data_IF_710669087469
#
_entry.id   IF_710669087469
#
_cell.length_a   1.000
_cell.length_b   1.000
_cell.length_c   1.000
_cell.angle_alpha   90.00
_cell.angle_beta   90.00
_cell.angle_gamma   90.00
#
_symmetry.space_group_name_H-M   'P 1'
#
loop_
_entity.id
_entity.type
_entity.pdbx_description
1 polymer ?
#
# COMPACT_ATOMS: atom_id res chain seq x y z
N UNK A 1 -22.41 -40.27 25.27
CA UNK A 1 -22.82 -39.38 26.24
C UNK A 1 -21.97 -37.71 25.21
N UNK A 2 -22.73 -36.47 25.51
CA UNK A 2 -22.77 -34.97 24.56
C UNK A 2 -22.31 -34.10 25.73
N UNK A 3 -21.36 -33.61 25.43
CA UNK A 3 -20.75 -32.83 26.76
C UNK A 3 -20.55 -31.29 25.81
N UNK A 4 -21.46 -30.01 25.83
CA UNK A 4 -21.21 -28.81 24.80
C UNK A 4 -19.96 -28.10 24.82
N UNK A 5 -19.15 -27.77 24.33
CA UNK A 5 -18.30 -26.89 24.45
C UNK A 5 -19.08 -25.51 24.42
N UNK A 6 -19.07 -25.06 25.79
CA UNK A 6 -19.25 -24.01 25.38
C UNK A 6 -18.33 -22.70 26.19
N UNK A 7 -18.20 -21.36 26.37
CA UNK A 7 -18.03 -20.81 26.85
C UNK A 7 -18.83 -19.25 27.19
N UNK A 8 -19.41 -19.25 28.30
CA UNK A 8 -20.65 -17.82 28.62
C UNK A 8 -21.27 -18.15 27.75
N UNK A 9 -22.29 -17.45 26.92
CA UNK A 9 -23.39 -17.38 26.29
C UNK A 9 -23.41 -18.09 24.91
N UNK A 10 -22.05 -18.85 24.34
CA UNK A 10 -21.75 -19.26 23.39
C UNK A 10 -21.72 -20.66 23.10
N UNK A 11 -22.14 -21.74 22.33
CA UNK A 11 -21.51 -23.29 22.12
C UNK A 11 -20.98 -23.00 20.61
N UNK A 12 -19.41 -23.56 20.98
CA UNK A 12 -18.57 -23.71 19.94
C UNK A 12 -18.37 -24.87 19.18
N UNK A 13 -18.93 -25.68 19.77
CA UNK A 13 -19.26 -27.83 19.22
C UNK A 13 -19.79 -28.41 20.48
N UNK A 14 -19.48 -29.45 20.05
CA UNK A 14 -20.04 -30.89 21.36
C UNK A 14 -18.86 -31.64 21.26
N UNK A 15 -18.11 -32.21 22.33
CA UNK A 15 -17.93 -33.16 22.47
C UNK A 15 -17.93 -34.44 22.93
N UNK A 16 -18.27 -35.00 21.70
CA UNK A 16 -18.67 -36.98 22.29
C UNK A 16 -17.69 -37.76 22.50
N UNK A 17 -18.55 -38.40 23.71
CA UNK A 17 -18.11 -40.02 23.64
C UNK A 17 -19.08 -41.05 24.09
N UNK A 18 -18.22 -42.28 23.26
CA UNK A 18 -19.06 -43.57 22.54
C UNK A 18 -18.75 -44.59 23.46
N UNK A 19 -19.65 -45.24 23.60
CA UNK A 19 -19.27 -46.95 23.72
C UNK A 19 -20.76 -47.50 23.70
N UNK A 20 -20.24 -48.90 23.40
CA UNK A 20 -21.01 -50.15 22.65
C UNK A 20 -22.43 -50.53 23.30
N UNK A 21 -22.03 -50.25 24.80
CA UNK A 21 -23.09 -50.77 25.86
C UNK A 21 -24.25 -49.55 26.26
N UNK A 22 -24.88 -50.12 26.36
CA UNK A 22 -26.12 -49.05 27.11
C UNK A 22 -26.10 -48.44 28.04
N UNK A 23 -26.16 -47.29 28.50
CA UNK A 23 -26.00 -46.63 29.80
C UNK A 23 -24.63 -46.98 30.81
N UNK A 24 -23.55 -47.19 29.83
CA UNK A 24 -22.40 -47.46 30.24
C UNK A 24 -21.16 -46.67 30.70
N UNK A 25 -21.64 -45.44 31.23
CA UNK A 25 -20.79 -43.92 31.47
C UNK A 25 -21.54 -43.80 32.65
N UNK A 26 -20.51 -44.22 34.04
CA UNK A 26 -20.42 -43.71 35.35
C UNK A 26 -20.85 -42.24 35.61
N UNK A 27 -21.53 -41.86 36.88
CA UNK A 27 -21.38 -40.13 37.10
C UNK A 27 -20.04 -39.70 36.93
N UNK A 28 -19.06 -40.11 37.71
CA UNK A 28 -17.57 -39.37 37.30
C UNK A 28 -17.05 -39.51 36.23
N UNK A 29 -17.41 -40.59 35.04
CA UNK A 29 -16.95 -40.07 33.49
C UNK A 29 -17.60 -39.38 33.11
N UNK A 30 -19.15 -38.93 33.55
CA UNK A 30 -19.64 -37.50 32.94
C UNK A 30 -19.19 -36.27 33.60
N UNK A 31 -19.02 -36.10 34.63
CA UNK A 31 -18.47 -35.11 35.61
C UNK A 31 -17.13 -34.50 35.03
N UNK A 32 -16.16 -35.33 34.80
CA UNK A 32 -14.72 -34.93 33.84
C UNK A 32 -15.04 -34.96 32.37
N UNK A 33 -16.35 -35.65 31.47
CA UNK A 33 -16.14 -35.21 30.24
C UNK A 33 -16.68 -33.58 30.21
N UNK A 34 -18.06 -33.16 31.07
CA UNK A 34 -18.00 -31.79 31.15
C UNK A 34 -17.06 -30.89 32.08
N UNK A 35 -15.66 -31.22 32.71
CA UNK A 35 -15.10 -30.05 33.16
C UNK A 35 -13.99 -30.27 31.83
N UNK A 36 -13.86 -31.37 31.11
CA UNK A 36 -12.81 -31.06 29.72
C UNK A 36 -13.55 -29.94 28.96
N UNK A 37 -14.88 -30.58 28.70
CA UNK A 37 -15.57 -29.90 27.60
C UNK A 37 -15.75 -28.09 27.84
N UNK A 38 -15.29 -27.94 29.06
CA UNK A 38 -15.29 -26.49 29.49
C UNK A 38 -13.55 -26.34 29.26
N UNK A 39 -12.93 -26.88 29.67
CA UNK A 39 -11.16 -26.16 29.16
C UNK A 39 -11.36 -26.50 27.84
N UNK A 40 -11.45 -26.61 26.95
CA UNK A 40 -11.37 -27.52 25.78
C UNK A 40 -12.57 -25.91 24.89
N UNK A 41 -13.35 -25.64 25.50
CA UNK A 41 -14.33 -24.56 24.78
C UNK A 41 -13.13 -23.13 25.23
N UNK A 42 -13.22 -23.35 26.41
CA UNK A 42 -12.21 -21.57 26.82
C UNK A 42 -10.80 -21.74 26.22
N UNK A 43 -10.16 -23.27 25.49
CA UNK A 43 -8.86 -22.91 24.85
C UNK A 43 -9.24 -22.89 23.58
N UNK A 44 -10.00 -23.54 22.73
CA UNK A 44 -10.31 -22.73 21.58
C UNK A 44 -11.07 -21.54 21.44
N UNK A 45 -11.70 -21.07 22.03
CA UNK A 45 -11.98 -19.54 21.94
C UNK A 45 -11.11 -18.80 21.94
N UNK A 46 -9.90 -19.16 22.72
CA UNK A 46 -8.71 -18.63 23.22
C UNK A 46 -7.70 -18.04 21.75
N UNK A 47 -8.08 -19.51 21.34
CA UNK A 47 -7.56 -19.74 20.01
C UNK A 47 -7.81 -18.44 18.60
N UNK A 48 -8.96 -19.22 18.65
CA UNK A 48 -9.59 -18.07 17.58
C UNK A 48 -9.51 -16.84 17.89
N UNK A 49 -9.66 -16.02 19.14
CA UNK A 49 -9.25 -14.73 19.34
C UNK A 49 -7.69 -14.40 19.08
N UNK A 50 -7.10 -15.02 19.28
CA UNK A 50 -5.46 -15.33 18.88
C UNK A 50 -5.78 -15.16 17.40
N UNK A 51 -5.99 -15.73 16.68
CA UNK A 51 -6.05 -15.94 15.44
C UNK A 51 -6.83 -14.52 14.51
N UNK A 52 -8.16 -14.20 14.97
CA UNK A 52 -8.48 -12.96 14.76
C UNK A 52 -7.98 -11.70 15.00
N UNK A 53 -7.02 -11.94 15.98
CA UNK A 53 -6.21 -10.50 16.33
C UNK A 53 -5.06 -10.41 15.53
N UNK A 54 -4.39 -11.38 15.47
CA UNK A 54 -3.45 -11.53 14.63
C UNK A 54 -3.58 -10.91 13.40
N UNK A 55 -4.74 -11.43 12.77
CA UNK A 55 -5.41 -11.47 11.05
C UNK A 55 -5.77 -9.42 11.32
N UNK A 56 -6.21 -8.72 12.09
CA UNK A 56 -6.76 -7.71 11.99
C UNK A 56 -5.30 -6.80 12.16
N UNK A 57 -3.95 -7.38 12.95
CA UNK A 57 -2.92 -6.77 13.17
C UNK A 57 -2.46 -6.65 11.52
N UNK A 58 -2.17 -8.03 11.11
CA UNK A 58 -1.80 -7.85 9.91
C UNK A 58 -2.54 -6.94 8.59
N UNK A 59 -3.67 -6.77 8.58
CA UNK A 59 -4.81 -6.07 7.83
C UNK A 59 -3.81 -4.35 7.87
N UNK A 60 -4.06 -4.25 9.33
CA UNK A 60 -3.86 -2.84 9.98
C UNK A 60 -2.45 -2.52 9.54
N UNK A 61 -1.20 -3.61 9.61
CA UNK A 61 -0.20 -3.21 9.33
C UNK A 61 -0.14 -2.88 7.78
N UNK A 62 -0.32 -3.78 6.72
CA UNK A 62 -0.52 -3.83 5.38
C UNK A 62 -1.24 -2.43 5.06
N UNK A 63 -1.99 -2.12 5.19
CA UNK A 63 -3.18 -0.91 5.07
C UNK A 63 -1.89 0.52 5.90
N UNK A 64 -1.69 0.56 6.90
CA UNK A 64 -0.90 1.64 7.12
C UNK A 64 0.46 1.88 6.46
N UNK A 65 1.01 0.35 5.59
CA UNK A 65 2.13 0.76 4.88
C UNK A 65 1.80 0.80 3.80
N UNK A 66 0.46 0.46 3.01
CA UNK A 66 0.14 1.28 2.05
C UNK A 66 -0.38 3.12 1.68
N UNK A 67 -0.62 3.08 2.87
CA UNK A 67 -0.67 4.73 3.08
C UNK A 67 0.78 5.19 2.67
N UNK A 68 1.33 5.18 3.78
CA UNK A 68 3.15 5.51 3.87
C UNK A 68 3.47 5.98 2.95
N UNK A 69 3.62 4.50 1.73
CA UNK A 69 3.99 4.44 0.70
C UNK A 69 2.65 5.60 -0.55
N UNK A 70 1.66 5.60 -0.37
CA UNK A 70 1.09 6.50 -1.26
C UNK A 70 1.08 7.87 -0.50
N UNK A 71 1.04 8.35 0.79
CA UNK A 71 1.54 10.07 0.81
C UNK A 71 3.27 10.03 0.34
N UNK A 72 3.77 9.09 0.34
CA UNK A 72 5.50 9.02 0.09
C UNK A 72 5.15 9.81 -1.43
N UNK A 73 5.04 9.01 -2.38
CA UNK A 73 4.14 8.87 -3.77
C UNK A 73 3.94 10.19 -4.05
N UNK A 74 2.98 10.85 -2.84
CA UNK A 74 2.12 12.27 -3.82
C UNK A 74 2.93 13.24 -2.99
N UNK A 75 4.31 13.07 -2.18
CA UNK A 75 5.14 14.05 -1.63
C UNK A 75 6.43 14.70 -2.44
N UNK A 76 6.65 13.43 -3.14
CA UNK A 76 7.31 13.16 -4.56
C UNK A 76 6.82 14.15 -5.72
N UNK A 77 5.50 13.67 -6.01
CA UNK A 77 5.13 14.06 -6.75
C UNK A 77 4.98 15.77 -6.68
N UNK A 78 4.56 16.09 -5.54
CA UNK A 78 4.66 18.02 -5.08
C UNK A 78 5.70 17.67 -5.04
N UNK A 79 6.82 17.79 -4.95
CA UNK A 79 7.75 17.83 -4.68
C UNK A 79 8.56 18.05 -6.44
N UNK A 80 8.41 17.07 -7.01
CA UNK A 80 8.85 16.89 -8.13
C UNK A 80 7.89 17.79 -9.03
N UNK A 81 6.75 18.62 -9.14
CA UNK A 81 6.00 19.24 -9.80
C UNK A 81 6.34 21.33 -9.64
N UNK A 82 6.84 21.16 -8.27
CA UNK A 82 7.60 21.81 -7.96
C UNK A 82 9.68 22.50 -8.59
N UNK A 83 9.93 21.34 -8.48
CA UNK A 83 11.18 21.37 -9.17
C UNK A 83 10.96 21.71 -10.35
N UNK A 84 10.09 20.77 -11.37
CA UNK A 84 9.64 21.09 -12.96
C UNK A 84 9.57 22.54 -13.40
N UNK A 85 8.68 23.08 -12.42
CA UNK A 85 8.03 24.78 -12.29
C UNK A 85 9.28 25.33 -12.40
N UNK A 86 10.43 25.36 -11.32
CA UNK A 86 11.27 26.16 -11.36
C UNK A 86 12.41 26.02 -12.26
N UNK A 87 12.97 24.67 -12.41
CA UNK A 87 13.23 24.52 -13.72
C UNK A 87 12.78 25.39 -15.09
N UNK A 88 11.57 25.04 -15.27
CA UNK A 88 10.97 25.57 -16.51
C UNK A 88 11.02 26.98 -16.88
N UNK A 89 10.57 27.86 -15.13
CA UNK A 89 11.27 29.06 -15.02
C UNK A 89 12.43 29.77 -15.52
N UNK A 90 13.72 28.64 -15.34
CA UNK A 90 14.69 29.24 -15.30
C UNK A 90 15.26 29.01 -16.84
N UNK A 91 14.99 28.36 -17.58
CA UNK A 91 14.79 27.91 -18.83
C UNK A 91 14.40 28.48 -20.07
N UNK A 92 13.25 29.05 -19.67
CA UNK A 92 12.15 29.36 -20.90
C UNK A 92 12.80 30.99 -21.10
N UNK A 93 13.41 31.55 -20.27
CA UNK A 93 13.85 33.30 -21.15
C UNK A 93 15.34 32.46 -21.80
N UNK A 94 16.07 31.45 -21.61
CA UNK A 94 17.30 30.71 -22.54
C UNK A 94 16.95 30.87 -23.67
N UNK A 95 16.03 29.90 -23.56
CA UNK A 95 15.36 29.18 -24.63
C UNK A 95 14.56 30.83 -25.39
N UNK A 96 13.76 31.66 -25.00
CA UNK A 96 13.68 32.59 -26.17
C UNK A 96 14.40 33.37 -26.43
N UNK A 97 15.49 33.82 -25.33
CA UNK A 97 16.80 35.08 -26.15
C UNK A 97 17.27 33.95 -27.63
N UNK A 98 17.96 33.20 -27.10
CA UNK A 98 18.77 31.70 -27.88
C UNK A 98 17.14 31.72 -29.52
N UNK A 99 16.23 31.31 -29.29
CA UNK A 99 15.43 31.30 -30.15
C UNK A 99 15.54 33.00 -31.25
N UNK A 100 15.45 33.81 -30.26
CA UNK A 100 15.22 35.43 -31.02
C UNK A 100 16.78 35.44 -31.68
N UNK A 101 17.67 35.37 -31.03
CA UNK A 101 18.91 35.34 -31.93
C UNK A 101 18.96 34.58 -33.03
N UNK A 102 18.52 33.50 -32.92
CA UNK A 102 18.95 32.20 -34.10
C UNK A 102 17.58 32.46 -35.66
N UNK A 103 17.10 33.55 -35.18
CA UNK A 103 16.35 34.44 -36.32
C UNK A 103 17.26 35.03 -37.17
N UNK A 104 18.02 35.64 -36.72
CA UNK A 104 18.88 36.57 -37.83
C UNK A 104 19.50 35.78 -38.45
N UNK A 105 19.79 35.44 -39.76
CA UNK A 105 19.83 35.10 -40.29
C UNK A 105 21.43 35.24 -40.71
N UNK A 106 22.06 36.29 -40.70
CA UNK A 106 23.23 36.87 -40.97
C UNK A 106 24.08 36.39 -39.99
N UNK A 107 23.88 36.19 -38.48
CA UNK A 107 24.40 35.41 -37.97
C UNK A 107 26.23 34.97 -38.52
N UNK A 108 27.04 35.29 -38.26
CA UNK A 108 28.51 34.71 -38.45
C UNK A 108 28.77 32.97 -38.05
N UNK A 109 28.42 31.89 -38.56
CA UNK A 109 29.16 30.14 -38.56
C UNK A 109 29.62 30.39 -36.78
N UNK A 110 30.48 31.12 -35.94
CA UNK A 110 31.04 31.07 -34.76
C UNK A 110 30.01 31.45 -34.23
N UNK A 111 29.54 32.55 -34.21
CA UNK A 111 28.32 32.70 -33.00
C UNK A 111 26.99 31.78 -33.08
N UNK A 112 26.57 31.24 -33.95
CA UNK A 112 25.43 30.79 -34.52
C UNK A 112 25.75 29.45 -34.00
N UNK A 113 27.02 28.71 -34.20
CA UNK A 113 27.16 27.56 -33.82
C UNK A 113 26.96 26.86 -31.90
N UNK A 114 27.79 28.15 -31.20
CA UNK A 114 27.18 27.76 -30.14
C UNK A 114 25.62 28.30 -29.58
N UNK A 115 25.03 29.00 -30.09
CA UNK A 115 23.60 29.37 -30.20
C UNK A 115 23.11 27.95 -30.07
N UNK A 116 22.80 27.37 -31.33
CA UNK A 116 22.27 25.88 -31.98
C UNK A 116 22.96 25.05 -30.31
N UNK A 117 24.10 25.11 -29.91
CA UNK A 117 24.24 24.19 -29.02
C UNK A 117 23.45 24.51 -27.52
N UNK A 118 23.57 26.18 -27.23
CA UNK A 118 22.46 26.55 -25.73
C UNK A 118 20.74 25.40 -26.09
N UNK A 119 20.72 25.89 -27.44
CA UNK A 119 19.37 25.43 -28.17
C UNK A 119 18.68 24.33 -27.31
N UNK A 120 19.78 23.05 -28.35
CA UNK A 120 19.58 21.93 -28.34
C UNK A 120 19.98 21.64 -26.78
N UNK A 121 20.69 22.24 -25.66
CA UNK A 121 20.65 21.42 -24.41
C UNK A 121 19.80 22.13 -23.53
N UNK A 122 19.11 23.06 -24.08
CA UNK A 122 17.54 23.59 -23.10
C UNK A 122 16.65 23.10 -23.64
N UNK A 123 16.61 22.28 -24.75
CA UNK A 123 15.25 21.54 -25.23
C UNK A 123 15.52 19.72 -24.62
N UNK A 124 16.70 19.28 -24.31
CA UNK A 124 16.86 18.37 -23.42
C UNK A 124 16.57 18.46 -22.39
N UNK A 125 17.04 19.66 -21.55
CA UNK A 125 16.07 19.80 -20.71
C UNK A 125 15.20 19.89 -20.45
N UNK A 126 14.33 20.43 -20.96
CA UNK A 126 13.15 20.81 -21.24
C UNK A 126 12.07 18.79 -21.11
N UNK A 127 12.67 18.06 -22.15
CA UNK A 127 12.21 16.69 -22.24
C UNK A 127 12.43 16.22 -21.04
N UNK A 128 13.71 16.50 -20.71
CA UNK A 128 13.93 15.60 -19.44
C UNK A 128 13.14 15.66 -18.23
N UNK A 129 12.71 17.27 -17.74
CA UNK A 129 11.72 17.08 -16.97
C UNK A 129 10.27 17.12 -17.43
N UNK A 130 9.90 16.91 -18.69
CA UNK A 130 8.85 16.52 -19.27
C UNK A 130 8.38 15.18 -18.53
N UNK A 131 9.54 14.41 -18.92
CA UNK A 131 9.59 13.07 -18.71
C UNK A 131 9.49 12.76 -17.12
N UNK A 132 10.33 13.75 -16.17
CA UNK A 132 10.17 13.56 -14.65
C UNK A 132 8.36 13.99 -13.97
N UNK A 133 7.97 14.54 -15.27
CA UNK A 133 6.59 15.50 -14.33
C UNK A 133 5.43 14.24 -15.31
N UNK A 134 5.77 13.31 -16.22
CA UNK A 134 4.77 12.21 -16.14
C UNK A 134 5.12 10.95 -15.16
N UNK A 135 6.13 10.22 -14.73
CA UNK A 135 6.64 9.49 -14.00
C UNK A 135 5.65 9.75 -12.53
N UNK A 136 5.44 10.95 -12.37
CA UNK A 136 4.25 11.19 -10.95
C UNK A 136 3.65 11.98 -11.13
N UNK A 137 2.94 12.29 -11.91
CA UNK A 137 1.39 12.18 -12.00
C UNK A 137 0.33 11.18 -11.54
N UNK A 138 -0.78 11.31 -10.71
CA UNK A 138 -1.14 10.60 -10.33
C UNK A 138 -2.12 10.40 -11.20
N UNK A 139 -2.05 8.84 -11.83
CA UNK A 139 -3.65 7.99 -12.75
C UNK A 139 -4.67 8.54 -11.96
N UNK A 140 -5.57 9.86 -12.31
CA UNK A 140 -6.72 9.76 -11.88
C UNK A 140 -7.49 8.45 -11.94
N UNK A 141 -8.07 7.87 -11.14
CA UNK A 141 -8.37 6.47 -11.36
C UNK A 141 -10.03 7.24 -12.06
N UNK A 142 -9.81 6.30 -13.07
CA UNK A 142 -11.26 6.60 -14.21
C UNK A 142 -12.26 5.46 -13.31
N UNK A 143 -13.09 6.70 -12.62
CA UNK A 143 -14.39 6.02 -12.13
C UNK A 143 -15.20 5.21 -13.55
N UNK A 144 -15.48 3.91 -12.75
CA UNK A 144 -16.16 2.99 -13.91
C UNK A 144 -17.43 2.52 -12.75
#
# INVERSE_FOLDING_TARGET
>A
MAAPLHFESRVFGVLLAARRAPASFSSGECEFLRQLSEHVALAAYQAQLYQALQRAYEDLRQTQQAVLQHERLLALGTMASGIAHDVNNAISPIMLYTDMLLEDRTLPPDIRNPLQVIQRAVDQVAHTVARMREFYRPREPHQA
#
